data_IF_176324406194
#
_entry.id   IF_176324406194
#
_cell.length_a   1.000
_cell.length_b   1.000
_cell.length_c   1.000
_cell.angle_alpha   90.00
_cell.angle_beta   90.00
_cell.angle_gamma   90.00
#
_symmetry.space_group_name_H-M   'P 1'
#
loop_
_entity.id
_entity.type
_entity.pdbx_description
1 polymer ?
#
# COMPACT_ATOMS: atom_id res chain seq x y z
N UNK A 1 15.46 -45.90 9.69
CA UNK A 1 15.51 -44.46 10.33
C UNK A 1 16.21 -43.34 9.07
N UNK A 2 15.30 -43.40 7.56
CA UNK A 2 15.56 -42.36 6.37
C UNK A 2 14.11 -41.22 6.49
N UNK A 3 12.91 -41.78 6.81
CA UNK A 3 11.68 -41.34 6.62
C UNK A 3 11.66 -39.90 7.48
N UNK A 4 11.87 -39.62 8.57
CA UNK A 4 11.97 -38.76 9.32
C UNK A 4 12.57 -37.18 9.44
N UNK A 5 13.98 -37.34 7.83
CA UNK A 5 14.64 -36.45 8.02
C UNK A 5 13.85 -35.03 6.23
N UNK A 6 12.96 -36.35 5.52
CA UNK A 6 12.67 -35.30 4.36
C UNK A 6 10.76 -34.65 4.93
N UNK A 7 10.63 -35.11 6.52
CA UNK A 7 9.62 -34.72 7.09
C UNK A 7 9.55 -33.23 7.45
N UNK A 8 11.12 -33.05 8.02
CA UNK A 8 11.85 -32.09 8.97
C UNK A 8 11.96 -31.16 8.52
N UNK A 9 12.55 -31.40 7.03
CA UNK A 9 12.88 -29.92 6.17
C UNK A 9 12.26 -29.10 5.45
N UNK A 10 10.93 -29.48 5.03
CA UNK A 10 9.95 -28.20 4.31
C UNK A 10 9.62 -26.93 5.02
N UNK A 11 9.95 -27.29 6.36
CA UNK A 11 9.45 -26.37 7.22
C UNK A 11 10.17 -24.75 7.42
N UNK A 12 10.91 -24.86 6.84
CA UNK A 12 11.58 -23.68 7.13
C UNK A 12 11.78 -22.93 5.77
N UNK A 13 12.07 -23.36 4.85
CA UNK A 13 11.70 -22.88 2.67
C UNK A 13 9.48 -22.27 3.34
N UNK A 14 9.11 -22.87 3.63
CA UNK A 14 7.54 -22.91 3.70
C UNK A 14 7.49 -21.75 4.94
N UNK A 15 8.10 -21.55 6.11
CA UNK A 15 7.96 -20.63 7.28
C UNK A 15 8.60 -19.63 6.55
N UNK A 16 9.31 -19.16 5.78
CA UNK A 16 10.11 -17.71 5.41
C UNK A 16 9.16 -17.51 4.36
N UNK A 17 8.74 -18.24 3.48
CA UNK A 17 7.36 -18.01 2.43
C UNK A 17 6.53 -17.19 2.95
N UNK A 18 5.70 -17.82 4.00
CA UNK A 18 4.54 -17.68 5.00
C UNK A 18 4.85 -16.51 5.70
N UNK A 19 5.87 -15.86 6.09
CA UNK A 19 6.44 -14.71 6.61
C UNK A 19 5.86 -13.58 5.71
N UNK A 20 6.72 -13.52 4.24
CA UNK A 20 6.56 -12.58 3.27
C UNK A 20 5.06 -12.64 2.75
N UNK A 21 4.62 -14.15 2.69
CA UNK A 21 2.97 -13.34 2.07
C UNK A 21 2.40 -12.86 3.25
N UNK A 22 2.36 -12.98 4.46
CA UNK A 22 1.64 -12.37 5.51
C UNK A 22 1.88 -11.19 5.28
N UNK A 23 3.23 -10.42 5.37
CA UNK A 23 3.68 -9.21 5.32
C UNK A 23 3.22 -8.44 3.67
N UNK A 24 3.14 -8.95 2.72
CA UNK A 24 2.40 -8.59 1.85
C UNK A 24 0.58 -8.39 1.80
N UNK A 25 0.32 -9.06 2.28
CA UNK A 25 -1.14 -9.39 2.35
C UNK A 25 -1.19 -8.63 3.68
N UNK A 26 -1.12 -8.19 4.35
CA UNK A 26 -1.46 -7.32 5.42
C UNK A 26 -1.24 -6.16 5.27
N UNK A 27 0.20 -5.44 4.42
CA UNK A 27 0.07 -3.96 3.75
C UNK A 27 -0.69 -3.99 2.72
N UNK A 28 -1.04 -4.67 1.93
CA UNK A 28 -2.31 -5.04 0.66
C UNK A 28 -3.71 -4.26 1.88
N UNK A 29 -3.83 -5.37 2.42
CA UNK A 29 -5.47 -5.44 3.42
C UNK A 29 -5.47 -4.16 3.53
N UNK A 30 -4.54 -3.55 4.45
CA UNK A 30 -4.34 -2.18 5.05
C UNK A 30 -4.64 -1.02 4.26
N UNK A 31 -3.58 -1.38 3.05
CA UNK A 31 -4.13 0.10 1.94
C UNK A 31 -5.01 0.07 1.20
N UNK A 32 -5.62 -1.46 1.20
CA UNK A 32 -7.18 -1.37 0.47
C UNK A 32 -8.22 -0.88 1.69
N UNK A 33 -8.23 -1.17 2.81
CA UNK A 33 -9.25 -0.85 3.69
C UNK A 33 -9.34 0.93 3.90
N UNK A 34 -7.71 0.75 4.19
CA UNK A 34 -7.44 3.07 4.06
C UNK A 34 -8.61 3.27 2.46
N UNK A 35 -8.14 2.80 1.12
CA UNK A 35 -8.88 3.36 0.09
C UNK A 35 -10.81 2.77 0.55
N UNK A 36 -10.86 1.99 0.65
CA UNK A 36 -12.51 1.65 0.97
C UNK A 36 -12.91 2.80 1.90
N UNK A 37 -12.05 2.81 3.09
CA UNK A 37 -13.06 4.00 4.44
C UNK A 37 -12.94 5.10 3.72
N UNK A 38 -11.75 5.56 2.61
CA UNK A 38 -12.24 7.19 2.18
C UNK A 38 -13.03 7.65 1.51
N UNK A 39 -13.91 6.64 0.74
CA UNK A 39 -14.75 6.78 -0.42
C UNK A 39 -16.26 6.74 0.89
N UNK A 40 -16.24 5.79 1.77
CA UNK A 40 -17.10 6.13 3.13
C UNK A 40 -17.02 7.30 3.67
N UNK A 41 -15.72 7.95 4.54
CA UNK A 41 -15.65 9.29 4.59
C UNK A 41 -16.26 10.31 3.63
N UNK A 42 -15.86 10.05 2.79
CA UNK A 42 -16.73 11.28 1.46
C UNK A 42 -18.00 11.31 2.01
N UNK A 43 -18.56 10.42 1.61
CA UNK A 43 -20.32 10.25 1.36
C UNK A 43 -20.68 10.84 3.03
N UNK A 44 -20.12 10.40 4.39
CA UNK A 44 -20.34 11.29 5.76
C UNK A 44 -19.95 12.25 5.71
N UNK A 45 -18.38 12.74 5.09
CA UNK A 45 -18.30 14.20 5.15
C UNK A 45 -19.32 15.15 4.61
N UNK A 46 -20.11 14.83 3.43
CA UNK A 46 -21.07 15.25 2.46
C UNK A 46 -22.23 15.74 3.18
N UNK A 47 -22.29 15.09 4.65
CA UNK A 47 -23.80 14.91 5.10
C UNK A 47 -23.22 16.02 6.22
N UNK A 48 -22.01 16.06 6.69
CA UNK A 48 -21.82 16.78 7.87
C UNK A 48 -21.43 18.52 7.90
N UNK A 49 -20.62 18.81 6.73
CA UNK A 49 -19.82 19.53 6.68
C UNK A 49 -19.90 21.22 5.87
N UNK A 50 -20.48 22.08 5.50
CA UNK A 50 -20.49 23.28 4.70
C UNK A 50 -19.17 24.17 5.19
N UNK A 51 -18.38 24.75 3.91
CA UNK A 51 -17.46 25.46 4.18
C UNK A 51 -16.27 25.46 3.33
N UNK A 52 -15.70 26.65 2.40
CA UNK A 52 -14.64 26.55 1.49
C UNK A 52 -13.51 26.94 2.27
N UNK A 53 -12.98 26.99 3.54
CA UNK A 53 -11.52 26.82 4.46
C UNK A 53 -11.62 25.29 4.61
N UNK A 54 -12.01 24.23 4.86
CA UNK A 54 -11.95 22.80 4.90
C UNK A 54 -12.07 22.05 3.74
N UNK A 55 -12.69 22.22 2.14
CA UNK A 55 -12.39 22.08 1.40
C UNK A 55 -10.62 22.25 0.87
N UNK A 56 -10.22 23.82 1.39
CA UNK A 56 -8.53 23.75 0.43
C UNK A 56 -7.86 23.20 1.47
N UNK A 57 -7.95 23.13 3.14
CA UNK A 57 -7.45 22.00 3.49
C UNK A 57 -7.23 21.01 3.46
N UNK A 58 -8.40 19.75 2.85
CA UNK A 58 -8.06 18.82 2.35
C UNK A 58 -7.40 18.73 0.51
N UNK A 59 -7.57 19.64 0.14
CA UNK A 59 -6.63 19.47 -0.89
C UNK A 59 -5.22 19.64 -0.88
N UNK A 60 -4.85 20.87 0.03
CA UNK A 60 -3.06 20.83 0.99
C UNK A 60 -3.26 19.14 1.40
N UNK A 61 -3.84 18.73 1.95
CA UNK A 61 -3.55 17.25 2.38
C UNK A 61 -3.67 16.13 1.41
N UNK A 62 -4.81 15.96 0.63
CA UNK A 62 -4.42 15.28 -0.34
C UNK A 62 -3.24 15.50 -1.44
N UNK A 63 -2.53 16.58 -1.77
CA UNK A 63 -1.62 16.92 -2.22
C UNK A 63 -0.59 16.92 -1.78
N UNK A 64 -0.37 16.74 -0.06
CA UNK A 64 1.12 16.04 0.40
C UNK A 64 0.84 14.50 0.62
N UNK A 65 0.09 13.88 0.47
CA UNK A 65 -0.28 12.44 0.69
C UNK A 65 0.05 12.17 -1.11
N UNK A 66 -0.69 12.40 -2.14
CA UNK A 66 0.22 12.37 -3.26
C UNK A 66 1.75 12.57 -3.51
N UNK A 67 2.42 13.32 -2.97
CA UNK A 67 3.60 13.88 -3.03
C UNK A 67 4.38 13.15 -1.94
N UNK A 68 4.26 12.55 -1.32
CA UNK A 68 4.74 11.92 -0.25
C UNK A 68 4.28 10.02 -0.94
N UNK A 69 3.50 9.69 -1.45
CA UNK A 69 3.55 8.88 -2.18
C UNK A 69 4.15 8.09 -3.47
N UNK A 70 4.21 9.45 -4.37
CA UNK A 70 5.01 8.99 -5.41
C UNK A 70 6.72 9.49 -4.99
N UNK A 71 7.18 10.18 -3.85
CA UNK A 71 8.82 10.60 -3.77
C UNK A 71 9.06 9.74 -2.70
N UNK A 72 8.37 9.81 -1.96
CA UNK A 72 8.80 8.54 -0.70
C UNK A 72 8.42 7.10 -0.84
N UNK A 73 7.60 6.50 -1.32
CA UNK A 73 6.91 5.17 -1.20
C UNK A 73 7.34 4.69 -2.53
N UNK A 74 7.08 5.44 -4.17
CA UNK A 74 7.56 5.17 -4.71
C UNK A 74 8.64 4.78 -5.98
N UNK A 75 9.42 6.24 -5.55
CA UNK A 75 10.79 6.70 -5.89
C UNK A 75 11.92 5.82 -4.58
N UNK A 76 11.19 6.72 -3.52
CA UNK A 76 12.27 6.24 -2.35
C UNK A 76 12.24 4.37 -1.83
N UNK A 77 10.94 3.88 -2.23
CA UNK A 77 10.91 2.50 -2.10
C UNK A 77 11.55 1.90 -3.13
N UNK A 78 11.48 1.97 -4.56
CA UNK A 78 12.24 1.71 -5.46
C UNK A 78 13.77 1.33 -4.93
N UNK A 79 14.74 2.74 -4.47
CA UNK A 79 15.55 2.65 -4.39
C UNK A 79 15.95 1.49 -3.05
N UNK A 80 15.27 1.83 -1.90
CA UNK A 80 15.60 0.58 -1.20
C UNK A 80 15.45 -0.57 -1.54
N UNK A 81 14.55 -1.24 -2.67
CA UNK A 81 13.88 -2.32 -3.49
C UNK A 81 15.92 -2.70 -4.10
N UNK A 82 16.18 -1.70 -4.82
CA UNK A 82 17.67 -1.97 -5.48
C UNK A 82 18.75 -2.03 -4.27
N UNK A 83 18.72 -1.79 -3.15
CA UNK A 83 19.74 -1.33 -2.13
C UNK A 83 19.66 -2.83 -1.63
N UNK A 84 18.34 -3.32 -1.13
CA UNK A 84 18.28 -4.49 -0.61
C UNK A 84 18.45 -5.69 -1.83
N UNK A 85 18.19 -5.57 -2.77
CA UNK A 85 18.46 -6.57 -3.69
C UNK A 85 19.92 -7.53 -3.79
N UNK A 86 20.63 -6.90 -3.01
CA UNK A 86 22.06 -7.58 -2.82
C UNK A 86 21.97 -8.25 -1.40
N UNK A 87 21.27 -8.01 -0.73
CA UNK A 87 20.68 -8.80 0.61
C UNK A 87 19.61 -9.79 0.23
N UNK A 88 20.43 -10.96 0.52
CA UNK A 88 19.34 -12.61 -0.27
C UNK A 88 18.94 -13.12 1.51
N UNK A 89 17.89 -13.77 1.54
CA UNK A 89 17.39 -14.43 2.47
C UNK A 89 17.86 -15.47 2.94
N UNK A 90 18.36 -15.76 3.91
CA UNK A 90 18.66 -16.99 4.40
C UNK A 90 18.64 -18.34 3.69
N UNK A 91 17.04 -18.36 3.67
CA UNK A 91 16.94 -19.83 3.48
C UNK A 91 16.47 -20.28 1.55
N UNK A 92 15.67 -19.08 1.43
CA UNK A 92 14.94 -18.76 0.06
C UNK A 92 16.15 -18.69 -0.86
N UNK A 93 17.09 -17.94 -0.63
CA UNK A 93 18.54 -17.04 -1.19
C UNK A 93 17.00 -16.40 -1.96
N UNK A 94 16.42 -15.55 -1.57
CA UNK A 94 15.19 -14.80 -2.60
C UNK A 94 16.23 -13.09 -1.94
N UNK A 95 16.16 -12.60 -3.18
CA UNK A 95 16.53 -10.86 -3.08
C UNK A 95 16.08 -10.45 -1.76
N UNK A 96 15.92 -9.80 -0.71
CA UNK A 96 15.05 -8.91 0.21
C UNK A 96 14.41 -8.11 -0.77
N UNK A 97 14.56 -7.35 -1.68
CA UNK A 97 13.82 -6.56 -2.50
C UNK A 97 12.63 -7.00 -2.71
N UNK A 98 12.15 -8.26 -3.42
CA UNK A 98 11.27 -8.89 -3.23
C UNK A 98 9.82 -8.44 -1.95
N UNK A 99 10.29 -8.37 -0.63
CA UNK A 99 9.78 -8.38 0.51
C UNK A 99 9.22 -6.84 0.23
N UNK A 100 10.37 -6.23 -0.07
CA UNK A 100 10.33 -4.24 -0.05
C UNK A 100 9.85 -3.85 -1.20
N UNK A 101 9.29 -4.47 -2.39
CA UNK A 101 8.58 -4.80 -3.10
C UNK A 101 6.99 -4.00 -2.85
N UNK A 102 6.34 -4.60 -1.55
CA UNK A 102 5.19 -4.31 -1.42
C UNK A 102 5.26 -2.43 -0.96
N UNK A 103 6.55 -1.55 -0.79
CA UNK A 103 6.00 -0.53 -0.19
C UNK A 103 6.06 0.46 -1.49
N UNK A 104 6.64 0.54 -2.52
CA UNK A 104 5.95 0.97 -3.79
C UNK A 104 5.16 0.26 -4.04
N UNK A 105 4.58 -1.05 -4.25
CA UNK A 105 2.79 -1.25 -4.81
C UNK A 105 2.13 -0.31 -4.24
N UNK A 106 2.45 -0.35 -2.64
CA UNK A 106 1.11 0.37 -1.94
C UNK A 106 1.51 1.68 -2.14
N UNK A 107 2.19 2.57 -2.72
CA UNK A 107 2.75 3.63 -2.84
C UNK A 107 1.65 3.94 -3.67
N UNK A 108 1.81 3.05 -5.29
CA UNK A 108 0.89 2.81 -6.51
C UNK A 108 -0.52 3.20 -6.10
N UNK A 109 -1.03 1.97 -5.07
CA UNK A 109 -2.46 1.69 -4.89
C UNK A 109 -2.83 3.49 -4.39
N UNK A 110 -2.18 3.54 -2.99
CA UNK A 110 -2.32 5.40 -2.61
C UNK A 110 -2.72 6.18 -3.81
N UNK A 111 -2.05 6.26 -4.66
CA UNK A 111 -2.01 7.44 -5.49
C UNK A 111 -3.52 6.68 -6.45
N UNK A 112 -3.62 5.59 -6.76
CA UNK A 112 -4.83 5.23 -7.26
C UNK A 112 -6.10 5.40 -6.55
N UNK A 113 -6.43 5.13 -5.44
CA UNK A 113 -7.52 5.56 -4.15
C UNK A 113 -7.32 7.82 -4.39
N UNK A 114 -6.03 8.03 -3.98
CA UNK A 114 -6.68 9.66 -4.16
C UNK A 114 -6.80 10.31 -5.81
N UNK A 115 -6.91 9.48 -7.45
CA UNK A 115 -7.12 9.76 -8.13
C UNK A 115 -8.72 9.48 -8.10
N UNK A 116 -8.97 8.51 -7.81
CA UNK A 116 -10.66 8.01 -7.74
C UNK A 116 -11.12 8.98 -6.80
N UNK A 117 -10.48 9.28 -5.27
CA UNK A 117 -11.21 10.00 -4.48
C UNK A 117 -11.45 11.73 -5.70
N UNK A 118 -10.45 12.23 -6.00
CA UNK A 118 -10.23 13.63 -7.41
C UNK A 118 -11.57 13.11 -8.37
N UNK A 119 -11.90 12.14 -8.56
CA UNK A 119 -12.77 11.93 -9.96
C UNK A 119 -14.15 12.16 -9.10
N UNK A 120 -14.66 11.72 -8.05
CA UNK A 120 -16.05 11.45 -7.33
C UNK A 120 -15.88 13.18 -7.13
N UNK A 121 -15.13 13.62 -6.43
CA UNK A 121 -14.92 15.12 -6.45
C UNK A 121 -15.71 15.98 -7.02
N UNK A 122 -15.10 15.70 -8.74
CA UNK A 122 -15.28 16.13 -9.89
C UNK A 122 -16.62 15.78 -10.48
N UNK A 123 -17.28 14.46 -10.53
CA UNK A 123 -19.04 14.36 -10.76
C UNK A 123 -19.21 14.95 -10.24
N UNK A 124 -19.51 15.16 -8.43
CA UNK A 124 -20.43 15.86 -7.61
C UNK A 124 -20.63 17.29 -7.64
N UNK A 125 -19.48 18.40 -8.13
CA UNK A 125 -18.99 19.35 -8.64
C UNK A 125 -20.00 19.76 -9.59
N UNK A 126 -20.10 18.72 -10.38
CA UNK A 126 -20.56 18.77 -11.89
C UNK A 126 -21.96 18.57 -11.69
N UNK A 127 -22.67 18.36 -10.32
CA UNK A 127 -24.44 17.99 -11.04
C UNK A 127 -24.79 16.86 -11.26
N UNK A 128 -23.86 16.01 -11.36
CA UNK A 128 -25.34 14.66 -11.42
C UNK A 128 -25.35 13.56 -10.70
N UNK A 129 -26.13 14.40 -9.86
CA UNK A 129 -26.81 13.07 -8.90
C UNK A 129 -27.66 13.91 -8.10
#
# INVERSE_FOLDING_TARGET
>A
MASRYLISAPSTFTGELLRFLLVWTSILGATYAFGSNQHLAITFMKNKFKGKRRLMLRIINDLFILAFALLIMVKGGMEVVSITMSQTTPILNLPMGYVYSIMPISGVLVVLYKLLLLKEYQQELKGEV
#
